data_IF_009565188527
#
_entry.id   IF_009565188527
#
_cell.length_a   1.000
_cell.length_b   1.000
_cell.length_c   1.000
_cell.angle_alpha   90.00
_cell.angle_beta   90.00
_cell.angle_gamma   90.00
#
_symmetry.space_group_name_H-M   'P 1'
#
loop_
_entity.id
_entity.type
_entity.pdbx_description
1 polymer ?
#
# COMPACT_ATOMS: atom_id res chain seq x y z
N UNK A 1 7.94 -7.01 0.89
CA UNK A 1 6.97 -7.15 -0.10
C UNK A 1 5.82 -7.54 0.39
N UNK A 2 4.59 -7.03 -0.02
CA UNK A 2 3.16 -7.06 0.08
C UNK A 2 2.84 -6.97 -1.29
N UNK A 3 2.39 -8.92 -1.45
CA UNK A 3 1.70 -9.43 -2.81
C UNK A 3 2.50 -8.24 -4.30
N UNK A 4 1.38 -7.94 -4.91
CA UNK A 4 1.53 -6.94 -5.94
C UNK A 4 1.71 -5.23 -5.68
N UNK A 5 0.91 -5.38 -4.35
CA UNK A 5 1.16 -3.83 -4.09
C UNK A 5 1.64 -3.08 -3.85
N UNK A 6 3.11 -3.70 -3.18
CA UNK A 6 4.54 -3.30 -2.69
C UNK A 6 5.51 -4.00 -2.94
N UNK A 7 6.80 -3.53 -3.70
CA UNK A 7 7.78 -3.92 -3.86
C UNK A 7 9.03 -3.03 -3.86
N UNK A 8 9.81 -3.34 -2.84
CA UNK A 8 11.24 -1.92 -2.77
C UNK A 8 11.61 -1.82 -3.96
N UNK A 9 12.18 -0.57 -4.69
CA UNK A 9 12.69 -0.36 -5.70
C UNK A 9 14.19 -0.46 -5.38
N UNK A 10 14.92 -0.98 -6.15
CA UNK A 10 16.41 -1.00 -5.76
C UNK A 10 17.58 0.44 -5.72
N UNK A 11 16.47 1.25 -6.29
CA UNK A 11 16.75 2.91 -5.89
C UNK A 11 16.07 3.90 -6.17
N UNK A 12 15.93 4.92 -5.53
CA UNK A 12 14.94 5.61 -5.62
C UNK A 12 15.05 6.78 -6.47
N UNK A 13 14.03 6.94 -7.31
CA UNK A 13 13.72 8.06 -8.49
C UNK A 13 13.57 9.20 -8.25
N UNK A 14 13.55 10.26 -8.53
CA UNK A 14 13.06 11.45 -8.43
C UNK A 14 12.02 11.60 -10.01
N UNK A 15 11.19 12.21 -9.73
CA UNK A 15 10.01 12.42 -10.55
C UNK A 15 9.36 13.55 -10.75
N UNK A 16 10.08 14.33 -11.45
CA UNK A 16 9.72 15.66 -12.11
C UNK A 16 8.25 15.67 -12.79
N UNK A 17 7.23 17.03 -12.63
CA UNK A 17 5.99 16.86 -13.27
C UNK A 17 5.11 16.11 -12.43
N UNK A 18 5.17 16.16 -11.19
CA UNK A 18 3.89 15.42 -10.69
C UNK A 18 3.55 15.83 -8.88
N UNK A 19 2.88 16.50 -8.75
CA UNK A 19 3.25 17.47 -7.56
C UNK A 19 3.71 19.09 -7.84
N UNK A 20 3.77 19.22 -6.53
CA UNK A 20 4.52 21.02 -7.05
C UNK A 20 5.47 21.02 -6.86
N UNK A 21 6.71 20.14 -6.52
CA UNK A 21 7.82 19.87 -5.78
C UNK A 21 8.68 18.99 -6.27
N UNK A 22 7.70 17.71 -7.20
CA UNK A 22 7.96 16.22 -7.48
C UNK A 22 7.42 15.57 -6.38
N UNK A 23 8.29 14.09 -6.88
CA UNK A 23 8.27 12.98 -5.88
C UNK A 23 9.55 12.40 -6.00
N UNK A 24 9.49 11.82 -4.86
CA UNK A 24 10.96 10.03 -4.66
C UNK A 24 10.18 9.15 -4.40
N UNK A 25 10.18 8.83 -5.79
CA UNK A 25 9.70 7.03 -5.90
C UNK A 25 10.71 6.06 -4.96
N UNK A 26 10.22 5.66 -4.50
CA UNK A 26 10.77 4.34 -4.05
C UNK A 26 10.51 3.23 -3.84
N UNK A 27 9.45 2.63 -4.41
CA UNK A 27 8.39 1.58 -4.54
C UNK A 27 8.11 1.56 -5.85
N UNK A 28 7.58 0.20 -6.40
CA UNK A 28 6.79 0.26 -7.27
C UNK A 28 5.68 -0.89 -6.41
N UNK A 29 4.40 -0.43 -7.06
CA UNK A 29 3.44 -0.83 -7.17
C UNK A 29 2.41 -1.54 -8.78
N UNK A 30 1.60 -3.04 -8.12
CA UNK A 30 0.70 -3.20 -9.53
C UNK A 30 2.20 -3.11 -10.90
N UNK A 31 1.34 -3.22 -11.98
CA UNK A 31 2.08 -3.38 -13.49
C UNK A 31 3.09 -2.41 -13.47
N UNK A 32 2.40 -0.96 -13.06
CA UNK A 32 2.89 -0.05 -14.08
C UNK A 32 2.83 1.45 -12.81
N UNK A 33 2.21 1.40 -11.29
CA UNK A 33 2.62 2.14 -10.21
C UNK A 33 3.80 1.93 -9.33
N UNK A 34 3.82 3.32 -8.85
CA UNK A 34 5.12 3.72 -7.69
C UNK A 34 4.43 3.77 -6.55
N UNK A 35 5.29 3.90 -5.59
CA UNK A 35 5.18 4.68 -3.92
C UNK A 35 6.05 5.15 -3.94
N UNK A 36 5.88 6.89 -3.49
CA UNK A 36 6.94 7.92 -3.33
C UNK A 36 6.85 8.44 -2.37
N UNK A 37 7.58 9.37 -2.03
CA UNK A 37 7.14 10.90 -1.18
C UNK A 37 7.04 11.63 -1.90
N UNK A 38 5.63 12.69 -1.49
CA UNK A 38 6.07 14.21 -1.88
C UNK A 38 6.27 15.25 -1.10
N UNK A 39 7.42 15.74 -2.01
CA UNK A 39 8.41 16.83 -1.85
C UNK A 39 8.13 17.51 -0.85
N UNK A 40 7.13 18.21 -0.87
CA UNK A 40 6.24 19.18 -0.34
C UNK A 40 5.69 18.48 0.50
N UNK A 41 4.94 18.08 0.74
CA UNK A 41 4.10 17.30 2.23
C UNK A 41 4.64 16.39 2.94
N UNK A 42 5.80 15.78 2.25
CA UNK A 42 6.48 14.47 3.13
C UNK A 42 5.62 13.10 2.95
N UNK A 43 4.38 13.69 2.76
CA UNK A 43 3.12 12.33 2.52
C UNK A 43 3.40 11.65 1.23
N UNK A 44 3.38 10.48 2.11
CA UNK A 44 3.60 8.98 0.91
C UNK A 44 2.73 8.79 0.11
N UNK A 45 2.68 8.60 -1.07
CA UNK A 45 1.38 8.52 -2.26
C UNK A 45 2.01 7.18 -2.62
N UNK A 46 0.45 6.88 -3.92
CA UNK A 46 0.62 6.08 -4.69
C UNK A 46 0.28 6.66 -6.23
N UNK A 47 1.05 6.69 -7.27
CA UNK A 47 1.23 6.87 -7.94
C UNK A 47 0.61 5.65 -9.43
N UNK A 48 -0.72 5.94 -9.67
CA UNK A 48 -1.28 4.43 -10.33
C UNK A 48 -0.39 4.42 -11.35
N UNK A 49 0.15 5.27 -12.55
CA UNK A 49 0.87 5.19 -13.10
C UNK A 49 1.55 6.71 -13.75
N UNK A 50 3.22 6.29 -14.32
CA UNK A 50 3.97 6.97 -14.35
C UNK A 50 3.51 8.13 -15.55
N UNK A 51 2.70 8.41 -16.08
CA UNK A 51 1.87 9.00 -17.16
C UNK A 51 0.63 10.06 -16.48
N UNK A 52 0.50 9.30 -15.10
CA UNK A 52 -0.85 10.26 -15.00
C UNK A 52 -0.07 11.36 -13.81
N UNK A 53 -1.08 12.93 -13.93
CA UNK A 53 -0.90 13.70 -13.08
C UNK A 53 -1.35 13.93 -11.68
N UNK A 54 -1.76 12.87 -11.55
CA UNK A 54 -2.62 12.72 -9.86
C UNK A 54 -1.57 11.69 -9.20
N UNK A 55 -1.64 11.78 -7.48
CA UNK A 55 -1.44 11.10 -6.77
C UNK A 55 -2.57 10.93 -5.70
N UNK A 56 -2.94 9.68 -5.38
CA UNK A 56 -3.27 9.07 -4.03
C UNK A 56 -2.71 9.36 -2.64
N UNK A 57 -3.07 9.30 -1.71
CA UNK A 57 -2.49 9.14 -0.35
C UNK A 57 -2.37 7.98 0.15
N UNK A 58 -1.19 7.48 1.19
CA UNK A 58 -1.09 6.30 1.15
C UNK A 58 -0.61 6.05 3.09
N UNK A 59 0.00 7.44 3.23
CA UNK A 59 0.63 7.66 4.29
C UNK A 59 0.91 9.12 4.70
N UNK A 60 0.78 9.40 5.99
CA UNK A 60 1.16 10.57 6.59
C UNK A 60 2.49 10.92 6.18
N UNK A 61 3.24 9.58 6.39
CA UNK A 61 5.01 10.02 6.41
C UNK A 61 5.12 8.49 6.01
N UNK A 62 6.71 8.42 5.56
CA UNK A 62 7.88 7.05 5.73
C UNK A 62 7.88 6.28 6.71
N UNK A 63 7.82 7.08 7.92
CA UNK A 63 7.85 5.74 9.40
C UNK A 63 6.59 5.26 9.06
N UNK A 64 5.51 5.79 9.20
CA UNK A 64 4.13 5.28 9.59
C UNK A 64 4.02 4.79 8.51
N UNK A 65 4.25 4.68 6.91
CA UNK A 65 4.16 3.77 5.84
C UNK A 65 5.06 2.25 6.37
N UNK A 66 6.43 2.31 6.61
CA UNK A 66 7.41 1.35 7.09
C UNK A 66 6.40 0.65 8.37
N UNK A 67 6.25 1.02 9.31
CA UNK A 67 5.32 0.69 10.59
C UNK A 67 4.26 -0.22 9.27
N UNK A 68 3.52 -0.05 9.07
CA UNK A 68 1.89 -0.29 8.32
C UNK A 68 2.63 -1.87 7.53
N UNK A 69 3.29 -1.07 6.34
CA UNK A 69 4.14 -2.37 5.84
C UNK A 69 4.74 -3.82 6.54
N UNK A 70 5.87 -3.01 7.60
CA UNK A 70 5.77 -4.06 8.41
C UNK A 70 4.80 -5.00 9.33
N UNK A 71 4.41 -4.38 9.85
CA UNK A 71 2.61 -4.98 10.84
C UNK A 71 2.23 -6.26 9.52
N UNK A 72 1.44 -5.32 8.49
CA UNK A 72 1.37 -6.16 7.49
C UNK A 72 2.11 -7.29 7.00
N UNK A 73 2.84 -7.16 6.51
CA UNK A 73 4.21 -8.35 6.41
C UNK A 73 4.18 -9.50 7.53
N UNK A 74 3.87 -8.74 8.71
CA UNK A 74 4.01 -9.94 10.19
C UNK A 74 2.59 -10.67 10.12
N UNK A 75 1.57 -10.61 9.32
CA UNK A 75 0.61 -11.04 9.37
C UNK A 75 0.21 -12.55 8.38
N UNK A 76 1.46 -12.25 7.31
CA UNK A 76 1.51 -13.34 5.87
C UNK A 76 1.76 -14.55 7.02
N UNK A 77 0.93 -16.05 6.33
CA UNK A 77 0.24 -16.12 5.21
C UNK A 77 -1.26 -15.62 6.05
N UNK A 78 -1.58 -14.94 4.95
CA UNK A 78 -3.32 -14.77 5.54
C UNK A 78 -4.33 -15.54 5.97
N UNK A 79 -4.05 -16.50 5.02
CA UNK A 79 -5.05 -17.38 5.00
C UNK A 79 -4.15 -18.53 5.32
N UNK A 80 -5.01 -19.61 6.37
CA UNK A 80 -4.99 -21.33 6.51
C UNK A 80 -5.65 -21.96 5.33
N UNK A 81 -5.11 -23.46 5.17
CA UNK A 81 -5.90 -24.27 3.65
C UNK A 81 -7.53 -24.01 4.67
N UNK A 82 -8.08 -24.04 3.00
CA UNK A 82 -9.75 -24.48 3.76
C UNK A 82 -10.37 -23.07 4.70
N UNK A 83 -9.24 -22.03 4.89
CA UNK A 83 -10.37 -20.71 5.48
C UNK A 83 -11.17 -19.51 4.81
N UNK A 84 -11.89 -20.13 4.02
CA UNK A 84 -12.19 -18.63 3.19
C UNK A 84 -13.41 -17.91 4.42
N UNK A 85 -14.11 -18.59 5.41
CA UNK A 85 -15.11 -17.75 6.03
C UNK A 85 -14.11 -16.52 6.62
N UNK A 86 -12.58 -17.18 6.94
CA UNK A 86 -12.03 -15.60 7.60
C UNK A 86 -11.06 -15.14 7.09
N UNK A 87 -11.88 -14.61 5.66
CA UNK A 87 -10.71 -13.78 4.78
C UNK A 87 -11.36 -12.35 5.39
N UNK A 88 -12.39 -11.64 5.50
CA UNK A 88 -12.88 -10.60 5.88
C UNK A 88 -12.38 -10.45 7.43
N UNK A 89 -12.59 -11.65 8.13
CA UNK A 89 -12.05 -11.49 9.41
C UNK A 89 -10.64 -10.94 9.33
N UNK A 90 -10.16 -11.59 8.49
CA UNK A 90 -8.38 -11.18 8.80
C UNK A 90 -8.41 -9.37 8.26
N UNK A 91 -9.21 -9.79 7.01
CA UNK A 91 -9.05 -7.53 6.68
C UNK A 91 -9.59 -6.91 7.17
N UNK A 92 -10.40 -7.27 8.35
CA UNK A 92 -10.88 -6.10 9.25
C UNK A 92 -9.48 -5.57 10.56
N UNK A 93 -8.91 -6.92 10.70
CA UNK A 93 -8.10 -6.82 11.35
C UNK A 93 -6.52 -6.35 11.09
N UNK A 94 -6.60 -6.65 9.91
CA UNK A 94 -5.75 -5.65 9.01
C UNK A 94 -6.05 -3.97 8.82
N UNK A 95 -6.79 -3.91 8.73
CA UNK A 95 -7.73 -2.55 8.76
C UNK A 95 -7.08 -2.03 10.23
N UNK A 96 -7.73 -2.36 11.20
CA UNK A 96 -7.38 -1.90 12.87
C UNK A 96 -6.20 -1.84 13.10
N UNK A 97 -5.03 -2.41 12.69
CA UNK A 97 -3.73 -2.46 12.45
C UNK A 97 -3.25 -1.03 12.13
N UNK A 98 -3.50 -1.22 10.29
CA UNK A 98 -2.87 -0.20 9.59
C UNK A 98 -3.75 1.00 10.80
N UNK A 99 -4.66 1.50 10.74
CA UNK A 99 -5.50 2.72 11.31
C UNK A 99 -4.88 3.29 12.48
N UNK A 100 -4.76 1.73 13.47
CA UNK A 100 -3.76 2.70 14.77
C UNK A 100 -2.26 2.95 14.43
N UNK A 101 -1.90 2.49 13.64
CA UNK A 101 -0.08 2.80 12.86
C UNK A 101 -0.14 4.30 12.07
N UNK A 102 -1.73 4.20 11.74
CA UNK A 102 -1.61 5.83 10.78
C UNK A 102 -3.27 6.07 10.65
N UNK A 103 -3.69 6.85 11.51
CA UNK A 103 -5.40 7.22 11.05
C UNK A 103 -5.61 7.71 9.74
N UNK A 104 -4.70 8.53 9.02
CA UNK A 104 -4.52 8.58 7.67
C UNK A 104 -4.65 7.38 6.63
N UNK A 105 -4.13 6.15 6.83
CA UNK A 105 -4.26 5.46 6.02
C UNK A 105 -5.19 4.87 5.19
N UNK A 106 -6.51 4.49 5.58
CA UNK A 106 -8.09 3.87 5.40
C UNK A 106 -8.56 4.90 5.19
N UNK A 107 -8.58 5.91 3.98
CA UNK A 107 -9.14 6.86 3.05
C UNK A 107 -9.68 6.23 2.11
N UNK A 108 -10.77 6.13 1.80
CA UNK A 108 -11.79 5.90 0.87
C UNK A 108 -11.27 5.67 -0.24
N UNK A 109 -11.32 4.59 -1.18
CA UNK A 109 -10.42 4.30 -2.86
C UNK A 109 -9.22 4.50 -2.33
N UNK A 110 -8.62 4.41 -1.45
CA UNK A 110 -7.31 4.75 -0.88
C UNK A 110 -6.52 3.22 -1.03
N UNK A 111 -5.05 3.13 -0.78
CA UNK A 111 -4.18 1.80 -1.17
C UNK A 111 -3.95 0.89 -0.54
N UNK A 112 -4.35 1.02 0.96
CA UNK A 112 -4.42 0.44 2.09
C UNK A 112 -6.39 0.00 2.24
N UNK A 113 -7.22 0.86 1.69
CA UNK A 113 -8.36 0.09 2.19
C UNK A 113 -8.81 -0.81 0.76
N UNK A 114 -7.89 -0.55 -0.32
CA UNK A 114 -8.19 -1.71 -1.13
C UNK A 114 -7.42 -2.90 -1.67
N UNK A 115 -6.70 -2.58 -0.78
CA UNK A 115 -5.67 -4.18 -0.05
C UNK A 115 -6.48 -4.57 0.98
N UNK A 116 -7.15 -4.30 1.64
CA UNK A 116 -7.84 -4.78 2.88
C UNK A 116 -9.26 -5.31 2.21
N UNK A 117 -9.85 -4.60 1.06
CA UNK A 117 -10.45 -5.33 -0.06
C UNK A 117 -10.37 -6.47 -0.77
N UNK A 118 -9.04 -6.11 -1.19
CA UNK A 118 -8.42 -7.44 -2.14
C UNK A 118 -8.38 -8.88 -1.21
N UNK A 119 -7.83 -8.25 0.44
CA UNK A 119 -7.75 -9.70 1.34
C UNK A 119 -9.30 -10.42 1.86
N UNK A 120 -9.93 -9.49 1.54
CA UNK A 120 -11.51 -9.85 2.42
C UNK A 120 -12.17 -10.81 0.62
N UNK A 121 -11.91 -10.49 -0.33
CA UNK A 121 -12.05 -11.17 -1.65
C UNK A 121 -11.00 -12.17 -1.91
N UNK A 122 -10.01 -12.63 -1.11
CA UNK A 122 -9.23 -13.95 -0.75
C UNK A 122 -7.69 -14.16 -1.91
N UNK A 123 -7.60 -12.72 -2.87
CA UNK A 123 -7.16 -12.32 -3.75
C UNK A 123 -5.39 -12.93 -2.92
N UNK A 124 -5.20 -12.99 -1.98
CA UNK A 124 -3.94 -13.38 -1.83
C UNK A 124 -3.52 -15.01 -1.16
N UNK A 125 -5.17 -15.81 -1.45
CA UNK A 125 -4.90 -17.41 -0.85
C UNK A 125 -3.85 -18.03 -1.63
N UNK A 126 -2.86 -19.04 -1.22
CA UNK A 126 -2.26 -19.99 -2.32
C UNK A 126 -2.37 -20.38 -3.78
N UNK A 127 -2.97 -19.83 -4.05
CA UNK A 127 -4.02 -20.44 -5.23
C UNK A 127 -3.63 -19.40 -6.34
N UNK A 128 -3.01 -18.46 -6.10
CA UNK A 128 -2.65 -17.46 -7.26
C UNK A 128 -1.95 -16.33 -7.08
N UNK A 129 -0.47 -16.89 -6.16
CA UNK A 129 0.99 -16.40 -6.64
C UNK A 129 1.91 -17.54 -6.37
#
# INVERSE_FOLDING_TARGET
MIGYEYWPLSEAGFLSGIGECGLVAFGASGLFGRVGIDVATRHVVHIPDLESATTSHVNRDLASFHRCVAAVIACFPFYGEDEEERWQETADEIRELVSVLDESALLHDGFWETFCDDVAMGDYADGDV
#
